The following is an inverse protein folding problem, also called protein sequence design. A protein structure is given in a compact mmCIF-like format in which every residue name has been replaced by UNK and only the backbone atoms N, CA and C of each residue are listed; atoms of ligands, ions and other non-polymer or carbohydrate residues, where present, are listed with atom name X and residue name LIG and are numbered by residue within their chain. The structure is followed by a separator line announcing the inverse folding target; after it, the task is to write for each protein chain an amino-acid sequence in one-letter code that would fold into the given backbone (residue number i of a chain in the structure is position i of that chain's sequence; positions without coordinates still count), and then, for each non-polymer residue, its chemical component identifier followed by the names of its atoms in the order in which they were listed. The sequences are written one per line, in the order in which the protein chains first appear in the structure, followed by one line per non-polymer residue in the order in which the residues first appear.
data_IF_843635798025
#
_entry.id   IF_843635798025
#
_cell.length_a   1.000
_cell.length_b   1.000
_cell.length_c   1.000
_cell.angle_alpha   90.00
_cell.angle_beta   90.00
_cell.angle_gamma   90.00
#
_symmetry.space_group_name_H-M   'P 1'
#
loop_
_entity.id
_entity.type
_entity.pdbx_description
1 polymer ?
#
# COMPACT_ATOMS: atom_id res chain seq x y z
N UNK A 1 4.57 -10.75 -10.24
CA UNK A 1 4.84 -9.22 -10.97
C UNK A 1 5.62 -8.68 -9.37
N UNK A 2 4.99 -8.67 -8.07
CA UNK A 2 4.98 -7.98 -7.39
C UNK A 2 6.32 -8.22 -6.61
N UNK A 3 6.86 -9.17 -6.29
CA UNK A 3 8.20 -9.71 -5.53
C UNK A 3 9.30 -9.40 -6.49
N UNK A 4 9.69 -9.92 -7.93
CA UNK A 4 10.14 -9.83 -8.60
C UNK A 4 10.44 -8.36 -9.03
N UNK A 5 9.98 -7.73 -9.41
CA UNK A 5 9.28 -6.51 -9.54
C UNK A 5 10.01 -5.46 -8.19
N UNK A 6 9.82 -5.75 -7.29
CA UNK A 6 10.42 -5.06 -6.13
C UNK A 6 11.82 -5.28 -6.41
N UNK A 7 12.06 -6.53 -6.23
CA UNK A 7 13.42 -7.32 -6.26
C UNK A 7 14.27 -6.14 -7.13
N UNK A 8 13.78 -6.62 -8.62
CA UNK A 8 14.59 -5.25 -9.91
C UNK A 8 14.60 -4.01 -9.37
N UNK A 9 13.44 -2.93 -8.66
CA UNK A 9 13.36 -2.07 -8.59
C UNK A 9 14.92 -1.91 -7.36
N UNK A 10 15.12 -2.56 -6.05
CA UNK A 10 16.21 -2.31 -5.37
C UNK A 10 17.37 -2.73 -5.82
N UNK A 11 17.75 -3.79 -7.02
CA UNK A 11 19.14 -3.92 -7.33
C UNK A 11 19.60 -2.99 -8.67
N UNK A 12 18.06 -2.21 -8.91
CA UNK A 12 18.91 -1.15 -10.15
C UNK A 12 19.12 0.47 -9.04
N UNK A 13 18.57 0.16 -8.00
CA UNK A 13 18.45 1.66 -7.22
C UNK A 13 19.77 1.51 -6.21
N UNK A 14 20.36 0.15 -5.66
CA UNK A 14 21.29 0.05 -5.21
C UNK A 14 22.78 0.08 -6.05
N UNK A 15 22.19 -0.31 -7.48
CA UNK A 15 23.68 -0.60 -8.57
C UNK A 15 24.12 0.81 -8.56
N UNK A 16 23.08 1.76 -8.73
CA UNK A 16 23.06 3.53 -9.46
C UNK A 16 22.97 4.34 -8.42
N UNK A 17 23.27 3.58 -7.12
CA UNK A 17 23.96 4.68 -5.46
C UNK A 17 22.75 5.76 -5.10
N UNK A 18 21.06 4.77 -5.36
CA UNK A 18 19.87 5.51 -5.19
C UNK A 18 20.13 5.99 -3.89
N UNK A 19 19.72 7.43 -2.72
CA UNK A 19 19.85 6.95 -1.81
C UNK A 19 18.68 6.48 -1.39
N UNK A 20 17.34 6.77 -1.60
CA UNK A 20 16.03 6.08 -1.44
C UNK A 20 15.24 5.12 -1.83
N UNK A 21 14.26 4.80 -1.53
CA UNK A 21 13.52 3.96 -1.88
C UNK A 21 11.85 3.88 -1.33
N UNK A 22 10.75 4.56 -1.60
CA UNK A 22 9.86 4.66 -1.36
C UNK A 22 8.92 3.35 -1.69
N UNK A 23 8.60 2.14 -1.06
CA UNK A 23 7.98 1.25 -0.93
C UNK A 23 6.41 1.13 -0.77
N UNK A 24 5.33 1.39 -1.62
CA UNK A 24 4.35 1.18 -1.16
C UNK A 24 3.34 -0.26 -0.76
N UNK A 25 3.59 -0.54 0.71
CA UNK A 25 2.82 -1.83 0.80
C UNK A 25 1.53 -1.56 0.61
N UNK A 26 0.86 -2.45 1.37
CA UNK A 26 -1.01 -2.42 2.08
C UNK A 26 -0.79 -3.11 3.21
N UNK A 27 -2.26 -1.96 3.67
CA UNK A 27 -2.99 -3.30 5.06
C UNK A 27 -3.12 -4.28 4.95
N UNK A 28 -3.60 -4.64 4.07
CA UNK A 28 -3.58 -6.00 3.46
C UNK A 28 -2.73 -7.24 4.37
N UNK A 29 -1.33 -6.63 4.46
CA UNK A 29 -0.39 -7.71 5.50
C UNK A 29 -0.39 -7.74 6.65
N UNK A 30 -1.60 -6.95 7.47
CA UNK A 30 -1.85 -7.09 8.81
C UNK A 30 -3.07 -8.41 8.82
N UNK A 31 -3.32 -8.47 7.48
CA UNK A 31 -4.65 -9.61 7.62
C UNK A 31 -6.03 -9.29 8.29
N UNK A 32 -6.45 -10.01 9.62
CA UNK A 32 -7.60 -9.65 10.09
C UNK A 32 -7.28 -8.88 11.45
N UNK A 33 -7.60 -7.67 11.97
CA UNK A 33 -7.14 -6.84 13.01
C UNK A 33 -7.02 -7.84 14.19
N UNK A 34 -6.71 -7.81 15.43
CA UNK A 34 -7.17 -7.86 16.64
C UNK A 34 -7.39 -6.93 17.64
N UNK A 35 -7.08 -5.62 17.03
CA UNK A 35 -7.74 -4.54 17.48
C UNK A 35 -7.91 -3.17 16.81
N UNK A 36 -8.54 -1.80 16.74
CA UNK A 36 -8.43 -1.22 16.03
C UNK A 36 -8.56 0.12 16.94
N UNK A 37 -7.61 0.91 16.53
CA UNK A 37 -6.27 1.22 14.95
C UNK A 37 -6.03 -0.05 15.30
N UNK A 38 -5.69 -0.25 14.11
CA UNK A 38 -4.71 -0.90 13.41
C UNK A 38 -2.63 0.08 13.66
N UNK A 39 -1.75 -0.25 14.48
CA UNK A 39 -0.66 0.57 14.41
C UNK A 39 0.41 -0.97 13.44
N UNK A 40 1.59 -0.13 13.32
CA UNK A 40 2.84 -0.65 12.61
C UNK A 40 3.39 -1.73 13.23
N UNK A 41 3.05 -1.50 14.53
CA UNK A 41 3.58 -3.09 15.54
C UNK A 41 2.70 -4.38 15.28
N UNK A 42 1.60 -4.24 14.72
CA UNK A 42 0.74 -5.48 14.59
C UNK A 42 1.20 -6.56 13.82
N UNK A 43 0.53 -7.56 14.62
CA UNK A 43 0.97 -8.63 13.57
C UNK A 43 0.96 -8.73 12.32
N UNK A 44 1.85 -9.25 11.56
CA UNK A 44 2.04 -8.92 9.66
C UNK A 44 1.32 -10.75 9.68
N UNK A 45 -0.48 -10.76 9.16
CA UNK A 45 -0.55 -12.23 8.89
C UNK A 45 -1.96 -12.36 7.81
N UNK A 46 -1.20 -11.97 6.67
CA UNK A 46 -2.48 -11.51 5.62
C UNK A 46 -2.97 -12.89 4.94
N UNK A 47 -3.91 -12.39 4.78
CA UNK A 47 -5.07 -13.90 4.38
C UNK A 47 -5.16 -13.89 2.93
N UNK A 48 -4.34 -13.47 2.33
CA UNK A 48 -4.46 -13.49 0.38
C UNK A 48 -3.35 -13.58 0.17
N UNK A 49 -3.23 -13.86 -1.03
CA UNK A 49 -2.32 -13.81 -1.78
C UNK A 49 -1.38 -12.76 -2.04
N UNK A 50 -2.25 -11.40 -2.38
CA UNK A 50 -1.85 -10.07 -2.53
C UNK A 50 -1.15 -9.39 -1.35
N UNK A 51 -1.27 -9.80 -0.38
CA UNK A 51 -0.84 -9.53 1.15
C UNK A 51 0.17 -10.13 1.13
N UNK A 52 0.36 -11.52 1.15
CA UNK A 52 1.82 -12.34 1.04
C UNK A 52 2.75 -11.77 0.10
N UNK A 53 2.79 -11.33 -1.00
CA UNK A 53 3.93 -11.01 -1.79
C UNK A 53 3.91 -9.25 -1.63
N UNK A 54 3.06 -8.78 -0.58
CA UNK A 54 3.48 -7.35 0.00
C UNK A 54 4.30 -7.45 0.76
N UNK A 55 3.77 -8.22 1.62
CA UNK A 55 4.81 -8.63 3.37
C UNK A 55 6.38 -9.01 2.58
N UNK A 56 6.31 -9.71 1.97
CA UNK A 56 7.78 -10.34 1.03
C UNK A 56 8.41 -9.36 0.72
N UNK A 57 7.37 -8.46 -0.19
CA UNK A 57 8.09 -6.87 -0.42
C UNK A 57 8.93 -6.01 0.57
N UNK A 58 8.45 -6.04 1.68
CA UNK A 58 8.70 -5.26 2.84
C UNK A 58 9.96 -6.07 3.25
N UNK A 59 9.93 -7.46 3.37
CA UNK A 59 11.54 -8.31 3.72
C UNK A 59 12.66 -7.54 3.09
N UNK A 60 12.35 -7.78 1.85
CA UNK A 60 13.21 -7.72 0.26
C UNK A 60 13.19 -6.11 1.08
N UNK A 61 12.84 -5.05 1.13
CA UNK A 61 13.59 -4.02 1.48
C UNK A 61 13.89 -3.31 2.30
N UNK A 62 13.60 -4.30 3.84
CA UNK A 62 14.35 -4.07 4.89
C UNK A 62 15.91 -5.22 5.00
N UNK A 63 15.82 -6.43 4.38
CA UNK A 63 16.90 -6.93 3.84
C UNK A 63 18.03 -5.65 2.83
N UNK A 64 17.52 -4.63 2.25
CA UNK A 64 18.46 -3.97 1.35
C UNK A 64 18.56 -3.08 1.99
N UNK A 65 18.12 -2.58 2.90
CA UNK A 65 18.48 -1.43 4.27
C UNK A 65 19.62 -2.23 4.93
N UNK A 66 19.66 -3.41 5.43
CA UNK A 66 20.16 -3.98 6.41
C UNK A 66 21.65 -3.92 5.94
N UNK A 67 21.50 -4.91 4.57
CA UNK A 67 22.78 -5.32 3.66
C UNK A 67 23.61 -4.12 3.29
N UNK A 68 23.22 -3.45 2.68
CA UNK A 68 23.03 -2.46 1.65
C UNK A 68 23.05 -0.87 1.85
N UNK A 69 22.81 -0.60 2.65
CA UNK A 69 22.71 0.60 3.30
C UNK A 69 21.43 1.57 2.51
N UNK A 70 20.58 1.07 1.87
CA UNK A 70 19.80 1.97 0.95
C UNK A 70 18.65 2.27 1.58
N UNK A 71 18.42 3.39 2.05
CA UNK A 71 17.18 4.28 2.59
C UNK A 71 16.12 3.71 2.35
N UNK A 72 15.22 3.35 3.13
CA UNK A 72 13.65 3.16 3.03
C UNK A 72 12.25 3.59 3.43
N UNK A 73 11.66 3.70 3.08
CA UNK A 73 10.41 3.81 3.86
C UNK A 73 9.38 3.27 3.34
N UNK A 74 8.53 2.33 3.35
CA UNK A 74 7.36 1.75 4.33
C UNK A 74 6.03 2.23 4.17
N UNK A 75 4.88 2.29 2.93
CA UNK A 75 4.22 2.70 3.46
C UNK A 75 2.70 1.71 3.06
N UNK A 76 1.93 1.55 4.45
CA UNK A 76 1.05 0.68 4.33
C UNK A 76 -0.18 0.90 4.03
N UNK A 77 -0.53 1.62 2.74
CA UNK A 77 -2.22 1.60 2.05
C UNK A 77 -3.75 1.18 2.62
N UNK A 78 -3.89 1.82 3.15
CA UNK A 78 -5.56 1.37 3.15
C UNK A 78 -6.18 1.21 2.20
N UNK A 79 -7.66 1.59 1.79
CA UNK A 79 -8.41 1.47 0.73
C UNK A 79 -8.13 3.07 0.05
N UNK A 80 -7.19 3.38 -1.14
CA UNK A 80 -7.44 4.41 -2.05
C UNK A 80 -8.48 4.69 -2.74
N UNK A 81 -9.24 5.83 -2.71
CA UNK A 81 -10.20 6.52 -3.61
C UNK A 81 -9.78 7.96 -4.19
N UNK A 82 -10.70 7.68 -5.07
CA UNK A 82 -10.40 8.81 -6.14
C UNK A 82 -10.52 9.04 -7.39
N UNK A 83 -9.98 9.91 -8.49
CA UNK A 83 -9.75 9.91 -9.69
C UNK A 83 -8.21 10.07 -10.19
N UNK A 84 -7.65 9.08 -10.75
CA UNK A 84 -6.65 9.27 -11.67
C UNK A 84 -6.66 8.87 -13.08
N UNK A 85 -5.53 8.64 -13.70
CA UNK A 85 -5.16 8.35 -15.25
C UNK A 85 -5.82 6.54 -14.98
N UNK A 86 -5.12 5.92 -13.68
CA UNK A 86 -5.69 4.41 -13.76
C UNK A 86 -6.43 4.03 -12.92
N UNK A 87 -7.82 4.82 -12.50
CA UNK A 87 -8.68 5.09 -11.61
C UNK A 87 -9.36 3.39 -11.94
N UNK A 88 -9.58 2.43 -11.20
CA UNK A 88 -10.18 1.57 -11.10
C UNK A 88 -11.50 1.43 -10.86
N UNK A 89 -12.54 1.89 -11.59
CA UNK A 89 -13.87 1.79 -11.20
C UNK A 89 -14.92 0.58 -11.00
N UNK A 90 -13.92 -0.74 -10.53
CA UNK A 90 -14.75 -1.60 -9.76
C UNK A 90 -14.76 -1.83 -8.29
N UNK A 91 -13.74 -0.69 -8.21
CA UNK A 91 -13.63 -0.45 -6.61
C UNK A 91 -14.90 0.15 -5.83
N UNK A 92 -15.09 -0.22 -4.54
CA UNK A 92 -16.33 0.61 -4.27
C UNK A 92 -16.52 1.62 -4.41
N UNK A 93 -16.06 2.76 -4.12
CA UNK A 93 -16.58 3.87 -4.20
C UNK A 93 -16.43 4.45 -5.74
N UNK A 94 -15.86 4.41 -6.71
CA UNK A 94 -15.44 4.72 -8.28
C UNK A 94 -16.75 4.25 -8.40
N UNK A 95 -17.32 2.55 -8.41
CA UNK A 95 -17.95 1.34 -9.12
C UNK A 95 -19.50 2.44 -8.30
N UNK A 96 -19.67 3.05 -6.87
CA UNK A 96 -21.29 3.75 -6.31
C UNK A 96 -21.51 4.51 -6.99
N UNK A 97 -20.14 5.47 -6.85
CA UNK A 97 -20.09 6.83 -7.74
C UNK A 97 -20.83 6.71 -8.98
N UNK A 98 -20.55 5.88 -9.95
CA UNK A 98 -20.74 5.10 -11.39
C UNK A 98 -22.38 4.52 -11.30
N UNK A 99 -22.76 3.81 -10.58
CA UNK A 99 -23.88 3.30 -10.26
C UNK A 99 -24.74 4.11 -10.70
N UNK A 100 -24.64 5.30 -8.94
CA UNK A 100 -25.44 6.28 -8.50
C UNK A 100 -25.94 7.08 -9.90
N UNK A 101 -25.04 7.32 -10.54
CA UNK A 101 -24.67 8.32 -11.65
C UNK A 101 -26.00 7.69 -12.65
N UNK A 102 -25.18 6.55 -13.36
CA UNK A 102 -26.14 5.76 -14.14
C UNK A 102 -28.18 5.33 -13.57
N UNK A 103 -28.41 6.08 -12.07
CA UNK A 103 -29.43 5.46 -11.55
C UNK A 103 -29.65 3.42 -11.89
N UNK A 104 -28.40 3.10 -11.76
CA UNK A 104 -28.76 2.08 -10.93
C UNK A 104 -28.26 0.91 -9.75
N UNK A 105 -29.11 0.02 -9.46
CA UNK A 105 -28.71 -0.58 -8.28
C UNK A 105 -27.36 -0.46 -7.41
N UNK A 106 -26.77 -0.17 -6.31
CA UNK A 106 -25.70 -0.28 -5.70
C UNK A 106 -26.40 -1.73 -4.96
N UNK A 107 -24.76 -2.51 -4.80
CA UNK A 107 -24.73 -3.98 -4.63
C UNK A 107 -23.74 -3.81 -3.70
N UNK A 108 -24.28 -4.47 -2.02
CA UNK A 108 -22.75 -4.36 -1.31
C UNK A 108 -23.44 -6.45 -1.20
N UNK A 109 -22.00 -6.65 -0.99
CA UNK A 109 -21.86 -7.94 -0.38
C UNK A 109 -21.87 -8.40 0.87
N UNK A 110 -22.49 -9.08 1.51
CA UNK A 110 -22.19 -9.59 2.75
C UNK A 110 -23.25 -8.73 3.73
N UNK A 111 -23.52 -8.40 4.47
CA UNK A 111 -24.77 -7.81 5.43
C UNK A 111 -24.48 -6.12 5.50
N UNK A 112 -23.24 -5.49 4.90
CA UNK A 112 -23.18 -4.41 4.81
C UNK A 112 -22.27 -3.48 6.59
N UNK A 113 -22.14 -4.77 7.35
CA UNK A 113 -21.32 -4.31 8.62
C UNK A 113 -19.84 -4.31 8.32
N UNK A 114 -19.22 -4.26 7.14
CA UNK A 114 -18.03 -4.27 6.54
C UNK A 114 -17.63 -3.04 6.93
N UNK A 115 -16.93 -2.65 7.78
CA UNK A 115 -15.84 -1.45 7.39
C UNK A 115 -14.86 -1.36 7.08
N UNK A 116 -13.59 -0.32 6.09
CA UNK A 116 -12.81 0.07 5.89
C UNK A 116 -11.94 1.57 6.11
N UNK A 117 -11.22 1.48 5.92
CA UNK A 117 -10.16 2.76 6.15
C UNK A 117 -9.93 3.11 4.78
N UNK A 118 -10.59 4.17 4.71
CA UNK A 118 -10.30 5.10 2.97
C UNK A 118 -9.09 5.87 2.68
N UNK A 119 -8.55 6.30 2.06
CA UNK A 119 -7.72 7.67 1.63
C UNK A 119 -8.08 8.22 0.57
N UNK A 120 -7.76 9.15 0.84
CA UNK A 120 -8.27 10.15 -0.60
C UNK A 120 -6.94 9.76 -1.60
N UNK A 121 -6.87 9.40 -2.84
CA UNK A 121 -5.53 9.40 -3.23
C UNK A 121 -4.97 10.92 -3.46
N UNK A 122 -5.19 12.01 -3.18
CA UNK A 122 -4.47 13.10 -2.89
C UNK A 122 -3.86 13.39 -1.60
N UNK A 123 -4.29 12.18 -0.45
CA UNK A 123 -3.82 12.30 0.12
C UNK A 123 -2.41 10.84 0.23
N UNK A 124 -2.28 10.12 -0.54
CA UNK A 124 -1.81 9.18 -0.40
C UNK A 124 -0.41 9.34 -1.39
N UNK A 125 -0.50 10.55 -2.78
CA UNK A 125 0.30 11.14 -3.24
C UNK A 125 1.29 12.24 -2.74
N UNK A 126 0.58 12.72 -1.64
CA UNK A 126 1.24 13.27 -0.27
C UNK A 126 2.19 13.05 0.47
N UNK A 127 1.74 11.54 0.88
CA UNK A 127 2.55 10.67 1.67
C UNK A 127 3.84 10.43 0.89
N UNK A 128 3.78 9.99 -0.24
CA UNK A 128 4.43 9.87 -0.92
C UNK A 128 5.81 10.71 -1.43
N UNK A 129 5.38 11.74 -1.61
CA UNK A 129 5.97 13.09 -1.91
C UNK A 129 6.78 13.03 -0.57
N UNK A 130 6.21 13.63 0.54
CA UNK A 130 7.03 13.47 1.93
C UNK A 130 8.22 12.52 2.40
N UNK A 131 7.50 11.16 1.99
CA UNK A 131 8.19 10.10 2.16
C UNK A 131 9.42 10.14 1.21
N UNK A 132 9.64 10.71 0.26
CA UNK A 132 10.52 10.77 -0.74
C UNK A 132 11.17 11.83 -0.39
N UNK A 133 11.10 12.55 0.64
CA UNK A 133 11.69 14.33 0.62
C UNK A 133 12.10 14.35 1.70
N UNK A 134 11.62 13.59 2.91
CA UNK A 134 11.86 13.72 4.69
C UNK A 134 13.25 13.53 4.91
N UNK A 135 14.17 14.38 5.41
CA UNK A 135 15.39 13.92 6.14
C UNK A 135 15.27 13.10 7.27
N UNK A 136 16.71 12.42 7.15
CA UNK A 136 16.57 11.40 8.31
C UNK A 136 16.69 9.89 7.61
N UNK A 137 17.32 9.04 8.32
CA UNK A 137 17.29 7.71 8.38
C UNK A 137 16.00 7.05 7.85
N UNK A 138 15.76 6.50 6.78
CA UNK A 138 14.04 5.79 6.89
C UNK A 138 13.66 4.76 7.59
N UNK A 139 12.58 4.41 7.68
CA UNK A 139 12.16 3.57 8.95
C UNK A 139 11.09 2.45 8.16
N UNK A 140 11.39 1.42 8.68
CA UNK A 140 10.31 -0.15 8.23
C UNK A 140 9.22 -0.07 8.77
#
# INVERSE_FOLDING_TARGET
MNILGTFNVLEVARRLDIRRVVFASSAAVYGVPLTLPVVEEDPLRPTNLYGVTKLAGERLVSLYHENYGLEMVTLRFGNIYGVGVFTRWDTVIPRFVRLGLEGKPLTIYGDGGSSRDFVHVWDAVEALRLSAEAGGEGVD
#
